data_IF_411031568969
#
_entry.id   IF_411031568969
#
_cell.length_a   1.000
_cell.length_b   1.000
_cell.length_c   1.000
_cell.angle_alpha   90.00
_cell.angle_beta   90.00
_cell.angle_gamma   90.00
#
_symmetry.space_group_name_H-M   'P 1'
#
loop_
_entity.id
_entity.type
_entity.pdbx_description
1 polymer ?
#
# COMPACT_ATOMS: atom_id res chain seq x y z
N UNK A 1 -38.30 -5.05 5.97
CA UNK A 1 -36.60 -4.95 5.93
C UNK A 1 -36.21 -5.95 5.32
N UNK A 2 -34.93 -6.12 3.71
CA UNK A 2 -34.46 -7.00 3.53
C UNK A 2 -32.88 -7.18 4.62
N UNK A 3 -32.60 -8.42 4.81
CA UNK A 3 -30.95 -8.40 5.41
C UNK A 3 -30.21 -8.24 4.75
N UNK A 4 -29.23 -7.54 5.06
CA UNK A 4 -27.52 -7.74 3.87
C UNK A 4 -27.50 -9.36 3.89
N UNK A 5 -26.44 -9.09 2.73
CA UNK A 5 -25.63 -10.41 2.16
C UNK A 5 -24.50 -10.50 2.87
N UNK A 6 -24.06 -11.50 2.54
CA UNK A 6 -22.45 -11.74 2.71
C UNK A 6 -22.43 -12.63 1.64
N UNK A 7 -21.05 -11.72 0.98
CA UNK A 7 -20.69 -12.40 0.10
C UNK A 7 -19.16 -12.75 -0.48
N UNK A 8 -18.54 -13.68 -0.93
CA UNK A 8 -17.59 -14.20 -0.66
C UNK A 8 -16.75 -13.73 -2.70
N UNK A 9 -16.04 -13.29 -2.56
CA UNK A 9 -16.06 -12.97 -4.79
C UNK A 9 -14.42 -12.85 -4.86
N UNK A 10 -14.34 -13.71 -5.37
CA UNK A 10 -12.80 -14.10 -5.86
C UNK A 10 -12.38 -13.02 -7.11
N UNK A 11 -13.25 -12.20 -7.40
CA UNK A 11 -12.88 -11.16 -9.07
C UNK A 11 -13.79 -9.80 -8.35
N UNK A 12 -13.84 -9.40 -7.44
CA UNK A 12 -14.62 -8.25 -6.88
C UNK A 12 -14.01 -6.87 -7.95
N UNK A 13 -14.83 -5.82 -8.30
CA UNK A 13 -14.51 -4.93 -8.89
C UNK A 13 -13.91 -3.73 -7.51
N UNK A 14 -12.71 -3.50 -8.59
CA UNK A 14 -11.75 -2.00 -7.98
C UNK A 14 -12.88 -1.44 -6.96
N UNK A 15 -13.81 -0.35 -7.75
CA UNK A 15 -14.52 0.14 -7.05
C UNK A 15 -14.84 -0.29 -5.66
N UNK A 16 -15.62 -2.20 -5.64
CA UNK A 16 -15.83 -1.98 -3.85
C UNK A 16 -14.63 -2.42 -3.13
N UNK A 17 -13.35 -2.54 -3.91
CA UNK A 17 -12.36 -2.61 -2.56
C UNK A 17 -12.33 -1.15 -2.46
N UNK A 18 -12.43 -0.29 -3.13
CA UNK A 18 -12.13 1.13 -2.96
C UNK A 18 -13.08 1.39 -1.49
N UNK A 19 -14.18 0.83 -1.60
CA UNK A 19 -14.83 1.94 -0.61
C UNK A 19 -14.75 0.86 0.93
N UNK A 20 -14.19 -0.46 0.57
CA UNK A 20 -13.55 -0.91 2.01
C UNK A 20 -12.41 0.24 2.47
N UNK A 21 -11.45 0.07 2.04
CA UNK A 21 -10.13 1.26 2.18
C UNK A 21 -10.54 2.71 2.26
N UNK A 22 -11.61 2.97 1.83
CA UNK A 22 -12.07 4.46 2.30
C UNK A 22 -12.87 4.74 3.29
N UNK A 23 -13.71 3.29 3.82
CA UNK A 23 -14.30 3.01 4.97
C UNK A 23 -13.68 3.20 6.44
N UNK A 24 -12.11 2.21 6.29
CA UNK A 24 -11.10 2.19 6.72
C UNK A 24 -10.74 3.45 7.57
N UNK A 25 -9.95 3.93 6.42
CA UNK A 25 -9.33 5.34 6.60
C UNK A 25 -10.25 6.04 6.92
N UNK A 26 -11.73 6.57 6.90
CA UNK A 26 -12.74 7.06 7.53
C UNK A 26 -12.47 7.13 9.13
N UNK A 27 -13.00 5.52 8.85
CA UNK A 27 -12.51 4.98 10.80
C UNK A 27 -11.29 5.35 11.44
N UNK A 28 -10.81 5.30 11.16
CA UNK A 28 -8.91 5.15 11.40
C UNK A 28 -9.04 6.80 11.77
N UNK A 29 -9.36 7.90 10.78
CA UNK A 29 -9.21 9.52 11.41
C UNK A 29 -10.24 9.55 12.39
N UNK A 30 -11.48 9.07 12.17
CA UNK A 30 -12.60 9.82 13.22
C UNK A 30 -11.85 9.17 14.64
N UNK A 31 -10.76 7.97 14.83
CA UNK A 31 -10.73 7.59 16.37
C UNK A 31 -9.39 8.21 16.88
N UNK A 32 -8.41 8.60 15.38
CA UNK A 32 -7.10 9.59 15.98
C UNK A 32 -7.18 10.65 15.55
N UNK A 33 -7.55 11.64 14.79
CA UNK A 33 -7.67 12.55 13.92
C UNK A 33 -6.57 12.55 12.88
N UNK A 34 -6.02 11.20 12.68
CA UNK A 34 -5.11 11.14 11.60
C UNK A 34 -5.18 10.33 10.44
N UNK A 35 -5.44 10.85 9.08
CA UNK A 35 -5.23 10.33 7.64
C UNK A 35 -5.11 9.47 7.52
N UNK A 36 -4.94 7.77 6.90
CA UNK A 36 -3.91 7.06 6.17
C UNK A 36 -3.57 8.00 5.01
N UNK A 37 -2.12 7.29 4.31
CA UNK A 37 -1.59 8.35 3.23
C UNK A 37 -1.10 7.00 2.30
N UNK A 38 -1.34 7.17 0.94
CA UNK A 38 -1.22 6.08 0.42
C UNK A 38 0.56 6.39 0.10
N UNK A 39 1.34 5.16 0.05
CA UNK A 39 3.23 5.07 -0.70
C UNK A 39 3.29 4.44 -1.67
N UNK A 40 3.40 5.16 -2.71
CA UNK A 40 3.55 4.00 -3.67
C UNK A 40 4.57 4.60 -4.46
N UNK A 41 5.82 4.00 -4.37
CA UNK A 41 7.43 3.51 -4.97
C UNK A 41 7.46 2.42 -6.29
N UNK A 42 7.87 3.70 -7.32
CA UNK A 42 7.87 2.38 -8.65
C UNK A 42 8.95 2.47 -8.77
N UNK A 43 9.69 1.43 -9.65
CA UNK A 43 10.72 1.31 -10.45
C UNK A 43 10.50 1.09 -12.20
N UNK A 44 11.35 2.28 -12.83
CA UNK A 44 10.98 2.06 -14.53
C UNK A 44 11.73 2.03 -15.28
N UNK A 45 11.95 1.35 -16.31
CA UNK A 45 12.56 1.07 -16.81
C UNK A 45 13.30 2.60 -17.89
N UNK A 46 13.99 2.40 -18.80
CA UNK A 46 14.44 3.56 -19.69
C UNK A 46 13.33 4.35 -20.30
N UNK A 47 11.68 3.40 -20.95
CA UNK A 47 10.89 3.98 -21.43
C UNK A 47 10.35 4.19 -20.38
N UNK A 48 10.44 4.50 -19.15
CA UNK A 48 8.91 4.88 -18.25
C UNK A 48 7.93 3.64 -17.89
N UNK A 49 8.40 2.27 -17.90
CA UNK A 49 7.75 1.18 -17.45
C UNK A 49 7.49 0.92 -16.39
N UNK A 50 6.80 0.79 -15.77
CA UNK A 50 6.94 0.28 -13.98
C UNK A 50 7.14 -1.38 -14.52
N UNK A 51 8.50 -1.57 -13.59
CA UNK A 51 9.10 -3.34 -13.67
C UNK A 51 8.82 -3.87 -12.54
N UNK A 52 8.47 -2.64 -11.58
CA UNK A 52 8.93 -2.80 -10.14
C UNK A 52 8.45 -1.64 -9.17
N UNK A 53 8.32 -1.87 -7.85
CA UNK A 53 7.86 -1.55 -7.01
C UNK A 53 7.06 -1.56 -5.62
N UNK A 54 6.69 -0.81 -4.74
CA UNK A 54 6.23 -1.31 -3.39
C UNK A 54 4.69 -0.12 -3.47
N UNK A 55 3.70 -1.02 -2.74
CA UNK A 55 2.42 -0.38 -2.16
C UNK A 55 2.98 -0.36 -0.38
N UNK A 56 2.39 0.68 0.11
CA UNK A 56 2.53 1.14 1.37
C UNK A 56 1.52 1.68 1.85
N UNK A 57 0.93 1.54 3.26
CA UNK A 57 -0.29 2.82 3.34
C UNK A 57 0.50 3.19 4.96
N UNK A 58 0.31 4.63 5.12
CA UNK A 58 0.87 5.04 6.12
C UNK A 58 0.09 5.49 6.82
N UNK A 59 -0.43 5.05 8.38
CA UNK A 59 -1.78 5.49 9.13
C UNK A 59 -0.67 4.85 10.73
N UNK A 60 -1.24 5.89 11.62
CA UNK A 60 -0.60 5.73 13.38
C UNK A 60 0.84 5.86 13.29
N UNK A 61 1.56 6.56 12.45
CA UNK A 61 3.04 6.26 12.83
C UNK A 61 3.99 5.00 12.27
N UNK A 62 2.44 4.09 11.82
CA UNK A 62 3.20 2.94 10.81
C UNK A 62 3.25 2.92 9.70
N UNK A 63 4.43 2.27 8.98
CA UNK A 63 4.00 2.04 7.80
C UNK A 63 3.79 0.65 7.86
N UNK A 64 2.52 0.14 6.64
CA UNK A 64 1.97 -0.93 6.61
C UNK A 64 2.43 -1.43 4.95
N UNK A 65 3.61 -2.35 4.66
CA UNK A 65 3.58 -2.32 2.87
C UNK A 65 3.30 -3.63 2.74
N UNK A 66 2.65 -3.20 1.69
CA UNK A 66 1.16 -4.59 1.33
C UNK A 66 2.12 -5.39 -0.11
N UNK A 67 2.54 -4.40 -0.73
CA UNK A 67 3.02 -5.43 -1.59
C UNK A 67 4.31 -4.35 -2.66
N UNK A 68 5.12 -6.00 -2.50
CA UNK A 68 6.82 -5.54 -3.28
C UNK A 68 6.67 -6.51 -3.85
N UNK A 69 6.70 -5.86 -5.56
CA UNK A 69 7.04 -6.91 -6.37
C UNK A 69 7.60 -6.33 -7.80
N UNK A 70 9.09 -7.13 -8.31
CA UNK A 70 9.87 -6.52 -9.58
C UNK A 70 9.13 -7.54 -10.41
N UNK A 71 8.92 -7.09 -11.63
CA UNK A 71 9.28 -8.41 -13.09
C UNK A 71 10.24 -9.58 -12.86
N UNK A 72 10.00 -10.69 -13.47
CA UNK A 72 10.88 -11.74 -13.17
C UNK A 72 12.23 -11.73 -13.67
N UNK A 73 13.03 -10.93 -14.49
CA UNK A 73 13.69 -10.31 -15.16
C UNK A 73 14.12 -9.08 -13.90
N UNK A 74 13.81 -8.48 -13.03
CA UNK A 74 14.78 -7.74 -12.45
C UNK A 74 14.68 -8.61 -11.11
N UNK A 75 14.19 -9.65 -10.95
CA UNK A 75 14.89 -10.05 -9.27
C UNK A 75 16.03 -10.36 -9.65
N UNK A 76 16.48 -10.95 -7.76
CA UNK A 76 17.32 -11.23 -7.58
C UNK A 76 18.79 -10.30 -8.12
N UNK A 77 18.26 -8.67 -8.30
CA UNK A 77 19.49 -7.97 -8.96
C UNK A 77 19.24 -7.05 -7.54
N UNK A 78 18.97 -6.93 -6.66
CA UNK A 78 19.06 -6.36 -5.42
C UNK A 78 18.32 -4.89 -5.31
N UNK A 79 17.28 -4.87 -6.21
CA UNK A 79 16.22 -3.42 -6.15
C UNK A 79 15.59 -3.80 -5.17
N UNK A 80 14.97 -5.01 -4.49
CA UNK A 80 14.12 -4.73 -3.15
C UNK A 80 14.79 -3.73 -2.14
N UNK A 81 16.12 -3.86 -1.32
CA UNK A 81 16.41 -3.14 -0.52
C UNK A 81 16.12 -1.48 -0.92
N UNK A 82 16.44 -0.95 -2.16
CA UNK A 82 16.66 0.45 -2.92
C UNK A 82 14.75 0.87 -2.50
N UNK A 83 14.42 -0.26 -3.18
CA UNK A 83 12.85 0.05 -2.82
C UNK A 83 12.14 0.22 -1.79
N UNK A 84 12.55 -0.23 -0.95
CA UNK A 84 12.03 -0.68 0.67
C UNK A 84 12.51 0.78 1.27
N UNK A 85 13.70 0.96 1.17
CA UNK A 85 14.48 2.32 1.72
C UNK A 85 13.56 3.34 1.04
N UNK A 86 13.58 3.57 -0.09
CA UNK A 86 12.35 4.51 -0.73
C UNK A 86 11.13 4.76 -0.29
N UNK A 87 10.89 3.83 0.31
CA UNK A 87 9.38 3.49 0.91
C UNK A 87 9.44 4.05 2.43
N UNK A 88 10.35 3.70 3.11
CA UNK A 88 10.38 4.06 4.13
C UNK A 88 11.14 5.38 4.70
N UNK A 89 11.87 5.79 3.87
CA UNK A 89 12.01 7.41 3.41
C UNK A 89 10.93 8.32 3.54
N UNK A 90 9.89 7.93 2.55
CA UNK A 90 8.55 8.65 2.51
C UNK A 90 7.93 8.52 3.41
N UNK A 91 7.84 7.41 4.38
CA UNK A 91 7.17 7.24 5.19
C UNK A 91 7.33 8.16 6.29
N UNK A 92 8.95 8.19 6.68
CA UNK A 92 9.33 9.28 7.48
C UNK A 92 9.47 10.56 7.47
N UNK A 93 8.85 11.05 6.51
CA UNK A 93 8.61 12.73 5.77
C UNK A 93 7.23 12.70 6.65
N UNK A 94 6.49 11.58 6.82
CA UNK A 94 4.67 11.55 6.38
C UNK A 94 4.60 10.78 8.22
N UNK A 95 5.69 11.19 8.88
CA UNK A 95 5.69 10.91 10.44
C UNK A 95 5.21 9.58 10.35
N UNK A 96 5.91 8.34 9.98
CA UNK A 96 6.31 6.95 10.63
C UNK A 96 7.46 6.88 11.31
N UNK A 97 6.74 5.97 12.57
CA UNK A 97 7.98 5.89 13.26
C UNK A 97 8.48 3.97 13.44
N UNK A 98 7.60 3.42 12.61
CA UNK A 98 7.36 2.00 12.38
C UNK A 98 7.13 1.40 10.73
N UNK A 99 7.93 0.57 10.79
CA UNK A 99 7.02 -0.38 9.36
C UNK A 99 6.77 -1.65 9.70
N UNK A 100 6.21 -2.38 8.89
CA UNK A 100 5.73 -3.71 9.08
C UNK A 100 5.46 -4.16 7.64
N UNK A 101 5.93 -5.04 7.48
CA UNK A 101 5.72 -5.87 6.06
C UNK A 101 4.70 -7.20 5.81
N UNK A 102 3.40 -6.53 5.53
CA UNK A 102 2.61 -7.67 5.27
C UNK A 102 2.28 -7.98 3.84
N UNK A 103 2.88 -9.35 3.41
CA UNK A 103 2.84 -10.42 2.35
C UNK A 103 2.68 -11.50 2.87
#
# INVERSE_FOLDING_TARGET
MSSPLITIEDNPLEKDIRVLWDGIGEYNFSQTGLKGQAILVFLRNEQHQVIGGAYGWAVYRWLHIRVLWLTEDQRQRGWGTPILQATETEAIKKGCQHSRLET
#
